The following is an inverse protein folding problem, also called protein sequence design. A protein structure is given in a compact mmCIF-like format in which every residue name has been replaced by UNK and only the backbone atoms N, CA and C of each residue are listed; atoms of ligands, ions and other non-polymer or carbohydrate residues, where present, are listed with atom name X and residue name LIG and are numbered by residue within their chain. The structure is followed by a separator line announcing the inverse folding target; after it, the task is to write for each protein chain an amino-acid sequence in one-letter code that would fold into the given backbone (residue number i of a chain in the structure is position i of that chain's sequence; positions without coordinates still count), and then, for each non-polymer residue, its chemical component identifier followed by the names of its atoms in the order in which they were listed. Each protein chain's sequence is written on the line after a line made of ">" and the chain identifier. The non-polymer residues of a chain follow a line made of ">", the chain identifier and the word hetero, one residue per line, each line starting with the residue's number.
data_IF_497581872297
#
_entry.id   IF_497581872297
#
_cell.length_a   1.000
_cell.length_b   1.000
_cell.length_c   1.000
_cell.angle_alpha   90.00
_cell.angle_beta   90.00
_cell.angle_gamma   90.00
#
_symmetry.space_group_name_H-M   'P 1'
#
loop_
_entity.id
_entity.type
_entity.pdbx_description
1 polymer ?
#
# COMPACT_ATOMS: atom_id res chain seq x y z
N UNK A 1 -10.27 20.45 14.30
CA UNK A 1 -10.16 19.09 14.00
C UNK A 1 -11.62 18.62 15.18
N UNK A 2 -12.07 17.51 14.57
CA UNK A 2 -12.35 16.83 15.94
C UNK A 2 -12.08 15.43 16.25
N UNK A 3 -12.29 14.77 17.51
CA UNK A 3 -12.12 13.53 17.51
C UNK A 3 -12.65 13.28 19.04
N UNK A 4 -12.95 11.42 18.57
CA UNK A 4 -13.30 10.83 19.85
C UNK A 4 -12.56 10.19 20.59
N UNK A 5 -12.65 10.38 22.17
CA UNK A 5 -12.45 9.80 23.61
C UNK A 5 -13.13 8.42 23.25
N UNK A 6 -12.49 7.31 22.86
CA UNK A 6 -13.00 6.29 23.45
C UNK A 6 -13.50 5.40 24.42
N UNK A 7 -12.80 6.31 25.71
CA UNK A 7 -13.09 5.75 26.88
C UNK A 7 -14.25 6.98 27.53
N UNK A 8 -14.35 7.89 26.96
CA UNK A 8 -15.51 9.14 27.55
C UNK A 8 -16.14 8.81 26.63
N UNK A 9 -16.14 8.48 25.10
CA UNK A 9 -17.16 8.37 24.07
C UNK A 9 -17.98 9.85 24.32
N UNK A 10 -16.67 10.89 24.28
CA UNK A 10 -17.42 12.54 24.07
C UNK A 10 -16.46 12.51 22.79
N UNK A 11 -16.98 13.80 22.34
CA UNK A 11 -16.64 14.40 21.10
C UNK A 11 -15.90 15.79 21.38
N UNK A 12 -14.65 15.87 21.05
CA UNK A 12 -13.88 17.02 21.37
C UNK A 12 -13.28 17.60 20.42
N UNK A 13 -13.34 19.12 19.99
CA UNK A 13 -13.02 20.05 18.83
C UNK A 13 -12.07 20.67 19.83
N UNK A 14 -10.63 20.55 18.63
CA UNK A 14 -9.49 21.02 19.07
C UNK A 14 -9.08 22.14 17.64
N UNK A 15 -8.93 23.60 17.96
CA UNK A 15 -8.24 24.59 16.82
C UNK A 15 -7.37 23.32 16.07
N UNK A 16 -7.27 24.18 14.72
CA UNK A 16 -5.94 23.72 13.85
C UNK A 16 -5.59 25.01 13.01
N UNK A 17 -4.14 24.34 12.65
CA UNK A 17 -3.63 25.90 12.19
C UNK A 17 -3.07 25.25 10.92
N UNK A 18 -2.26 26.17 10.37
CA UNK A 18 -1.40 25.76 8.89
C UNK A 18 -2.76 25.63 7.97
N UNK A 19 -2.07 24.85 6.92
CA UNK A 19 -2.21 24.71 5.37
C UNK A 19 -3.15 23.60 5.72
N UNK A 20 -4.49 23.31 5.81
CA UNK A 20 -5.45 22.37 6.43
C UNK A 20 -5.44 22.07 4.74
N UNK A 21 -5.52 20.41 5.23
CA UNK A 21 -6.81 19.88 3.47
C UNK A 21 -7.82 20.52 3.58
N UNK A 22 -8.00 20.67 1.87
CA UNK A 22 -9.60 20.97 1.88
C UNK A 22 -10.54 19.62 1.95
N UNK A 23 -11.74 19.56 1.96
CA UNK A 23 -12.76 18.62 2.28
C UNK A 23 -12.21 17.90 0.98
N UNK A 24 -12.22 16.73 1.34
CA UNK A 24 -12.34 15.21 1.00
C UNK A 24 -12.47 13.64 1.37
N UNK A 25 -12.21 12.62 0.63
CA UNK A 25 -13.20 11.64 1.02
C UNK A 25 -12.25 10.32 0.27
N UNK A 26 -12.43 9.19 0.53
CA UNK A 26 -11.46 7.70 0.17
C UNK A 26 -10.02 8.28 0.07
N UNK A 27 -9.53 8.93 1.13
CA UNK A 27 -7.73 9.38 1.45
C UNK A 27 -7.45 8.32 2.66
N UNK A 28 -6.38 8.09 2.31
CA UNK A 28 -5.61 7.05 3.32
C UNK A 28 -4.87 8.58 4.83
N UNK A 29 -4.81 7.86 6.36
CA UNK A 29 -4.54 8.70 7.03
C UNK A 29 -3.53 7.53 8.02
N UNK A 30 -2.14 8.14 8.05
CA UNK A 30 -1.25 7.24 8.43
C UNK A 30 -0.09 8.10 9.85
N UNK A 31 -0.35 6.84 11.23
CA UNK A 31 0.25 7.96 11.92
C UNK A 31 1.91 7.69 11.92
N UNK A 32 2.46 8.64 11.62
CA UNK A 32 4.08 8.51 12.39
C UNK A 32 5.20 9.44 13.35
N UNK A 33 5.29 9.03 14.34
CA UNK A 33 6.65 10.49 14.76
C UNK A 33 5.93 11.66 15.27
N UNK A 34 4.74 10.76 15.96
CA UNK A 34 3.93 12.53 16.47
C UNK A 34 3.10 13.17 15.46
N UNK A 35 3.18 12.39 13.95
CA UNK A 35 2.15 13.29 12.94
C UNK A 35 1.56 12.38 12.48
N UNK A 36 0.62 12.94 11.90
CA UNK A 36 -0.63 12.45 11.64
C UNK A 36 -0.55 12.49 9.62
N UNK A 37 -0.37 11.60 8.93
CA UNK A 37 -0.03 12.08 7.44
C UNK A 37 -1.31 11.83 6.36
N UNK A 38 -1.55 12.35 6.07
CA UNK A 38 -2.74 12.44 4.79
C UNK A 38 -2.35 12.11 3.53
N UNK A 39 -2.64 11.58 2.77
CA UNK A 39 -2.45 10.97 1.04
C UNK A 39 -3.77 11.09 0.54
N UNK A 40 -3.29 11.82 -0.44
CA UNK A 40 -4.27 11.13 -1.51
C UNK A 40 -6.10 11.93 -1.62
N UNK A 41 -6.90 10.95 -2.36
CA UNK A 41 -8.25 11.02 -1.86
C UNK A 41 -8.61 11.83 -2.88
N UNK A 42 -10.63 12.17 -3.00
CA UNK A 42 -11.21 12.77 -4.10
C UNK A 42 -11.05 14.03 -3.07
N UNK A 43 -10.68 15.40 -3.68
CA UNK A 43 -10.87 16.27 -3.31
C UNK A 43 -12.45 17.26 -3.61
N UNK A 44 -13.17 18.27 -3.29
CA UNK A 44 -14.07 19.04 -3.23
C UNK A 44 -14.59 18.98 -4.09
N UNK A 45 -13.76 18.66 -5.51
CA UNK A 45 -14.64 18.34 -6.98
C UNK A 45 -14.74 17.18 -7.25
N UNK A 46 -14.31 15.90 -6.59
CA UNK A 46 -14.38 14.84 -6.38
C UNK A 46 -13.27 14.28 -7.89
N UNK A 47 -12.30 15.05 -7.81
CA UNK A 47 -11.02 14.88 -8.71
C UNK A 47 -9.94 14.03 -7.45
N UNK A 48 -9.76 13.04 -8.38
CA UNK A 48 -8.03 12.56 -7.44
C UNK A 48 -6.71 13.50 -7.34
N UNK A 49 -6.44 13.38 -6.25
CA UNK A 49 -5.17 14.26 -6.08
C UNK A 49 -3.68 13.59 -5.52
N UNK A 50 -2.59 13.73 -5.93
CA UNK A 50 -1.36 13.22 -5.78
C UNK A 50 -1.07 14.22 -4.10
N UNK A 51 -1.86 15.20 -3.72
CA UNK A 51 -1.41 15.65 -2.25
C UNK A 51 -1.13 15.15 -1.42
N UNK A 52 0.34 15.54 -0.11
CA UNK A 52 0.28 14.75 1.17
C UNK A 52 0.53 15.98 1.85
N UNK A 53 -0.31 15.82 2.73
CA UNK A 53 -0.11 16.40 4.30
C UNK A 53 0.12 16.12 5.29
N UNK A 54 0.90 16.12 6.42
CA UNK A 54 1.19 16.36 7.84
C UNK A 54 0.79 17.20 8.99
N UNK A 55 0.04 16.67 9.60
CA UNK A 55 -0.71 16.98 10.46
C UNK A 55 -0.08 16.88 11.97
N UNK A 56 1.19 17.75 12.59
CA UNK A 56 2.15 17.30 13.93
C UNK A 56 0.57 17.65 15.35
N UNK A 57 0.51 16.33 15.61
CA UNK A 57 -0.17 16.33 16.54
C UNK A 57 0.03 17.33 17.83
N UNK A 58 1.58 17.78 18.20
CA UNK A 58 2.03 18.59 19.30
C UNK A 58 1.55 19.70 19.05
N UNK A 59 1.93 20.64 18.17
CA UNK A 59 0.85 21.89 17.74
C UNK A 59 -0.35 22.07 16.75
N UNK A 60 -1.13 20.77 16.74
CA UNK A 60 -2.26 20.96 15.78
C UNK A 60 -2.03 21.51 14.22
N UNK A 61 -0.75 21.65 14.14
CA UNK A 61 -0.46 22.64 12.71
C UNK A 61 -0.49 21.71 11.32
N UNK A 62 -1.25 21.86 10.23
CA UNK A 62 -1.55 21.09 9.33
C UNK A 62 -0.35 21.68 8.09
N UNK A 63 0.56 20.90 7.52
CA UNK A 63 1.74 21.57 6.66
C UNK A 63 1.22 20.28 5.00
N UNK A 64 1.18 21.32 4.30
CA UNK A 64 1.15 20.83 2.93
C UNK A 64 2.54 19.91 2.80
N UNK A 65 3.13 18.99 2.11
CA UNK A 65 4.14 18.64 1.66
C UNK A 65 4.41 18.64 0.43
N UNK A 66 5.55 19.72 0.05
CA UNK A 66 6.54 19.60 -1.40
C UNK A 66 6.93 18.17 -1.32
N UNK A 67 6.89 17.19 -2.33
CA UNK A 67 7.55 15.72 -2.73
C UNK A 67 8.17 16.04 -4.02
N UNK A 68 9.40 15.31 -3.50
CA UNK A 68 10.54 15.45 -4.90
C UNK A 68 10.03 14.00 -5.61
N UNK A 69 9.93 13.94 -6.83
CA UNK A 69 9.76 12.71 -7.37
C UNK A 69 8.06 12.39 -8.36
N UNK A 70 7.83 11.11 -8.64
CA UNK A 70 6.88 10.70 -9.07
C UNK A 70 6.10 10.17 -8.05
N UNK A 71 4.10 10.91 -8.12
CA UNK A 71 3.96 10.11 -7.42
C UNK A 71 2.36 10.21 -8.01
N UNK A 72 1.43 9.18 -8.11
CA UNK A 72 0.42 9.26 -9.05
C UNK A 72 -1.03 9.62 -8.11
N UNK A 73 -1.72 10.81 -9.01
CA UNK A 73 -3.20 11.08 -7.92
C UNK A 73 -3.98 9.84 -7.95
N UNK A 74 -4.47 9.67 -6.35
CA UNK A 74 -5.48 8.40 -6.06
C UNK A 74 -6.48 8.38 -5.03
N UNK A 75 -7.27 7.90 -5.25
CA UNK A 75 -8.26 7.76 -3.96
C UNK A 75 -8.88 6.35 -3.79
N UNK A 76 -9.52 5.76 -2.40
CA UNK A 76 -9.49 4.34 -2.43
C UNK A 76 -8.50 3.67 -2.29
N UNK A 77 -6.90 3.84 -2.44
CA UNK A 77 -5.92 3.32 -2.05
C UNK A 77 -5.61 2.27 -1.04
N UNK A 78 -4.79 1.72 -0.30
CA UNK A 78 -4.48 1.73 1.26
C UNK A 78 -2.91 2.41 0.96
N UNK A 79 -2.85 2.25 2.54
CA UNK A 79 -1.32 3.05 3.27
C UNK A 79 -0.92 2.38 4.65
N UNK A 80 0.46 1.82 4.57
CA UNK A 80 1.12 1.01 5.53
C UNK A 80 2.63 2.16 5.50
N UNK A 81 2.85 1.93 6.45
CA UNK A 81 3.95 2.10 7.67
C UNK A 81 5.31 1.43 7.44
N UNK A 82 6.33 1.19 6.78
CA UNK A 82 7.35 0.25 6.66
C UNK A 82 8.62 1.52 7.56
N UNK A 83 9.31 1.20 8.09
CA UNK A 83 10.53 1.83 8.75
C UNK A 83 9.77 3.32 8.98
N UNK A 84 11.38 4.27 7.91
CA UNK A 84 10.41 5.77 7.78
C UNK A 84 10.13 5.99 5.97
N UNK A 85 9.14 4.98 5.89
CA UNK A 85 8.79 4.87 4.33
C UNK A 85 7.01 4.60 4.73
N UNK A 86 6.30 5.51 3.58
CA UNK A 86 5.41 5.54 3.33
C UNK A 86 5.04 4.55 2.16
N UNK A 87 4.43 3.49 2.15
CA UNK A 87 4.03 2.79 0.93
C UNK A 87 2.29 2.92 0.98
N UNK A 88 2.19 3.27 -0.79
CA UNK A 88 0.57 3.75 -0.71
C UNK A 88 0.48 2.53 -1.91
N UNK A 89 -0.82 1.91 -2.08
CA UNK A 89 -0.84 0.35 -2.80
C UNK A 89 -2.17 0.90 -3.54
N UNK A 90 -2.29 0.76 -4.69
CA UNK A 90 -3.25 0.99 -5.54
C UNK A 90 -4.49 2.15 -5.62
N UNK A 91 -5.40 1.73 -5.69
CA UNK A 91 -6.21 2.90 -5.90
C UNK A 91 -6.73 3.27 -7.27
N UNK A 92 -7.41 4.45 -7.55
CA UNK A 92 -8.46 4.59 -8.66
C UNK A 92 -7.78 6.27 -8.75
N UNK A 93 -6.81 6.37 -10.40
CA UNK A 93 -7.40 8.00 -10.87
C UNK A 93 -7.57 7.77 -12.15
N UNK A 94 -7.68 8.78 -12.97
CA UNK A 94 -8.15 9.55 -14.14
C UNK A 94 -7.76 8.90 -15.14
N UNK A 95 -5.86 8.83 -15.06
CA UNK A 95 -5.14 8.36 -15.81
C UNK A 95 -5.16 7.23 -16.74
N UNK A 96 -4.78 6.93 -17.91
CA UNK A 96 -4.55 5.68 -18.28
C UNK A 96 -3.65 4.86 -17.28
N UNK A 97 -2.47 4.79 -17.11
CA UNK A 97 -1.55 4.39 -16.21
C UNK A 97 -2.41 4.05 -15.05
N UNK A 98 -3.11 3.27 -14.18
CA UNK A 98 -3.44 2.71 -12.92
C UNK A 98 -2.59 2.95 -11.44
N UNK A 99 -2.89 3.41 -10.52
CA UNK A 99 -1.88 3.32 -9.99
C UNK A 99 -1.08 2.33 -9.25
N UNK A 100 0.09 2.49 -8.90
CA UNK A 100 0.43 1.02 -8.64
C UNK A 100 1.18 1.27 -7.32
N UNK A 101 2.01 1.00 -6.86
CA UNK A 101 2.79 1.25 -5.46
C UNK A 101 3.85 2.25 -5.31
N UNK A 102 3.10 3.15 -5.06
CA UNK A 102 4.30 4.28 -4.26
C UNK A 102 5.29 3.96 -3.00
N UNK A 103 6.40 4.13 -3.18
CA UNK A 103 7.24 4.36 -1.85
C UNK A 103 7.59 6.11 -1.58
N UNK A 104 7.19 6.62 -0.36
CA UNK A 104 7.76 8.01 0.04
C UNK A 104 8.17 8.48 1.20
N UNK A 105 9.52 8.57 1.07
CA UNK A 105 10.41 8.96 2.50
C UNK A 105 10.00 10.00 3.03
N UNK A 106 9.27 9.09 4.64
CA UNK A 106 9.07 10.66 5.30
C UNK A 106 9.61 11.39 6.23
N UNK A 107 11.01 11.14 5.46
CA UNK A 107 12.86 11.90 5.86
C UNK A 107 12.83 12.95 4.59
N UNK A 108 12.91 12.88 3.57
CA UNK A 108 13.41 13.46 2.94
C UNK A 108 12.25 13.96 1.94
N UNK A 109 11.25 13.50 1.97
CA UNK A 109 9.51 13.75 1.38
C UNK A 109 10.03 13.34 -0.45
N UNK A 110 10.73 12.59 -0.60
CA UNK A 110 10.83 11.88 -1.98
C UNK A 110 10.23 10.76 -2.51
N UNK A 111 9.36 10.90 -3.46
CA UNK A 111 8.61 9.65 -3.84
C UNK A 111 9.08 9.01 -5.12
N UNK A 112 8.74 7.65 -5.29
CA UNK A 112 8.71 6.55 -6.40
C UNK A 112 7.35 6.01 -6.53
N UNK A 113 6.92 5.52 -8.32
CA UNK A 113 6.02 4.98 -7.97
C UNK A 113 6.30 3.58 -8.70
N UNK A 114 5.71 2.65 -8.63
CA UNK A 114 6.05 1.31 -9.33
C UNK A 114 5.15 1.08 -10.27
N UNK A 115 4.75 0.57 -11.19
CA UNK A 115 3.51 -0.12 -11.99
C UNK A 115 3.49 -1.74 -11.28
N UNK A 116 2.67 -2.19 -11.17
CA UNK A 116 2.42 -3.34 -11.54
C UNK A 116 2.71 -3.53 -12.96
N UNK A 117 3.08 -5.41 -12.83
CA UNK A 117 3.09 -6.09 -14.37
C UNK A 117 2.08 -6.17 -15.40
N UNK A 118 2.61 -5.62 -16.10
CA UNK A 118 1.10 -5.52 -17.36
C UNK A 118 0.38 -6.88 -17.34
N UNK A 119 -0.61 -6.45 -17.28
CA UNK A 119 -1.73 -7.62 -17.10
C UNK A 119 -2.76 -7.96 -18.65
N UNK A 120 -2.68 -8.88 -18.49
CA UNK A 120 -3.46 -9.38 -19.77
C UNK A 120 -4.76 -9.55 -19.62
N UNK A 121 -6.16 -10.07 -20.65
CA UNK A 121 -7.65 -9.92 -20.06
C UNK A 121 -7.93 -10.76 -19.57
N UNK A 122 -6.86 -11.75 -19.50
CA UNK A 122 -7.44 -13.32 -18.18
C UNK A 122 -7.14 -12.87 -17.10
N UNK A 123 -5.87 -12.68 -16.90
CA UNK A 123 -5.23 -11.93 -15.58
C UNK A 123 -5.55 -10.70 -15.26
N UNK A 124 -6.90 -9.86 -15.01
CA UNK A 124 -7.08 -8.76 -14.56
C UNK A 124 -6.53 -8.30 -13.22
N UNK A 125 -5.58 -7.35 -12.49
CA UNK A 125 -5.70 -6.95 -11.39
C UNK A 125 -6.19 -5.67 -11.09
N UNK A 126 -7.68 -5.58 -10.51
CA UNK A 126 -8.16 -4.17 -10.35
C UNK A 126 -8.06 -3.89 -8.52
N UNK A 127 -6.63 -2.72 -8.39
CA UNK A 127 -6.93 -2.56 -6.53
C UNK A 127 -7.76 -1.11 -6.76
N UNK A 128 -8.95 -1.89 -6.90
CA UNK A 128 -10.27 -0.33 -6.55
C UNK A 128 -11.05 -1.05 -5.24
N UNK A 129 -11.06 -0.30 -4.39
CA UNK A 129 -11.80 -0.50 -3.28
C UNK A 129 -10.95 -1.68 -2.59
N UNK A 130 -9.74 -2.19 -2.78
CA UNK A 130 -8.81 -3.85 -2.26
C UNK A 130 -8.44 -3.27 -0.76
N UNK A 131 -8.83 -4.14 0.14
CA UNK A 131 -7.76 -4.10 1.54
C UNK A 131 -6.49 -4.60 1.13
N UNK A 132 -5.45 -3.88 1.85
CA UNK A 132 -4.20 -4.60 2.00
C UNK A 132 -3.43 -4.87 3.65
N UNK A 133 -2.89 -5.42 3.85
CA UNK A 133 -1.96 -5.59 5.44
C UNK A 133 -0.34 -6.08 4.87
N UNK A 134 0.21 -5.25 5.94
CA UNK A 134 1.20 -5.58 6.14
C UNK A 134 1.41 -6.99 6.77
N UNK A 135 2.38 -7.57 6.30
CA UNK A 135 2.61 -8.90 7.23
C UNK A 135 3.73 -8.87 8.32
N UNK A 136 3.47 -8.63 9.31
CA UNK A 136 4.46 -8.95 10.27
C UNK A 136 5.42 -9.94 10.15
N UNK A 137 6.94 -10.25 9.97
CA UNK A 137 7.48 -11.56 9.46
C UNK A 137 7.37 -12.38 10.98
N UNK A 138 6.96 -13.62 10.88
CA UNK A 138 7.09 -14.89 11.36
C UNK A 138 8.03 -15.36 11.20
N UNK A 139 9.34 -15.09 11.63
CA UNK A 139 10.78 -15.71 10.98
C UNK A 139 11.62 -14.81 10.45
N UNK A 140 12.35 -15.47 10.05
CA UNK A 140 13.52 -14.53 8.76
C UNK A 140 12.99 -14.34 7.31
N UNK A 141 11.75 -14.56 7.17
CA UNK A 141 11.01 -13.66 5.95
C UNK A 141 11.24 -12.24 5.27
N UNK A 142 11.19 -11.81 4.11
CA UNK A 142 11.41 -10.20 3.93
C UNK A 142 9.60 -9.57 4.58
N UNK A 143 9.67 -8.49 4.67
CA UNK A 143 7.91 -8.27 4.88
C UNK A 143 7.48 -8.01 3.53
N UNK A 144 6.12 -8.56 3.39
CA UNK A 144 5.13 -8.02 2.54
C UNK A 144 3.56 -7.70 2.59
N UNK A 145 3.67 -6.85 1.94
CA UNK A 145 2.00 -6.77 1.42
C UNK A 145 1.02 -8.06 1.15
N UNK A 146 0.06 -7.93 1.70
CA UNK A 146 -1.17 -9.06 1.05
C UNK A 146 -1.71 -8.15 0.74
N UNK A 147 -2.65 -7.66 -0.45
CA UNK A 147 -3.71 -7.57 -1.10
C UNK A 147 -4.69 -8.58 -1.71
N UNK A 148 -5.64 -8.10 -0.65
CA UNK A 148 -7.21 -8.58 -1.04
C UNK A 148 -8.32 -7.91 -1.55
N UNK A 149 -8.75 -8.80 -1.95
CA UNK A 149 -10.00 -8.37 -2.93
C UNK A 149 -9.92 -7.42 -4.14
N UNK A 150 -11.06 -6.37 -3.81
CA UNK A 150 -10.65 -5.23 -5.11
C UNK A 150 -11.22 -6.19 -6.12
N UNK A 151 -11.54 -4.94 -7.49
CA UNK A 151 -12.80 -5.42 -8.33
C UNK A 151 -13.06 -4.02 -9.11
N UNK A 152 -14.33 -3.77 -10.36
CA UNK A 152 -14.53 -2.71 -10.62
C UNK A 152 -16.03 -3.52 -11.71
N UNK A 153 -16.87 -2.77 -11.70
CA UNK A 153 -18.11 -2.91 -12.60
C UNK A 153 -17.44 -2.36 -13.78
N UNK A 154 -17.84 -2.88 -15.11
CA UNK A 154 -17.54 -2.25 -16.48
C UNK A 154 -18.99 -2.38 -17.06
N UNK A 155 -19.92 -1.70 -17.03
CA UNK A 155 -21.48 -1.51 -17.93
C UNK A 155 -21.80 -2.45 -18.71
N UNK A 156 -20.44 -2.86 -19.82
CA UNK A 156 -21.08 -3.65 -20.71
C UNK A 156 -20.09 -4.78 -20.79
N UNK A 157 -18.84 -5.30 -19.84
CA UNK A 157 -18.07 -6.34 -19.68
C UNK A 157 -18.46 -7.28 -18.35
N UNK A 158 -19.89 -6.59 -17.54
CA UNK A 158 -19.90 -7.11 -16.21
C UNK A 158 -19.05 -6.69 -14.80
N UNK A 159 -18.91 -7.68 -13.99
CA UNK A 159 -18.15 -7.37 -12.28
C UNK A 159 -17.06 -8.19 -12.59
N UNK A 160 -15.67 -7.38 -12.50
CA UNK A 160 -14.44 -8.17 -12.54
C UNK A 160 -14.26 -8.13 -10.97
N UNK A 161 -13.62 -9.22 -10.28
CA UNK A 161 -12.97 -9.01 -9.02
C UNK A 161 -11.90 -9.72 -8.69
N UNK A 162 -11.16 -9.33 -8.33
CA UNK A 162 -9.99 -10.24 -8.17
C UNK A 162 -10.18 -11.21 -7.35
N UNK A 163 -9.19 -12.33 -7.80
CA UNK A 163 -9.95 -13.35 -7.21
C UNK A 163 -9.24 -14.37 -6.43
N UNK A 164 -7.55 -14.15 -6.62
CA UNK A 164 -6.43 -14.15 -5.42
C UNK A 164 -5.30 -13.18 -4.63
N UNK A 165 -5.15 -13.42 -3.62
CA UNK A 165 -4.40 -12.52 -3.41
C UNK A 165 -3.08 -12.10 -3.52
N UNK A 166 -2.62 -11.02 -3.65
CA UNK A 166 -1.53 -10.65 -4.28
C UNK A 166 -0.40 -10.18 -3.50
N UNK A 167 0.38 -10.72 -3.10
CA UNK A 167 1.97 -10.60 -2.28
C UNK A 167 2.64 -9.92 -3.26
N UNK A 168 3.10 -8.86 -2.79
CA UNK A 168 3.85 -7.37 -3.27
C UNK A 168 5.33 -7.31 -1.71
N UNK A 169 6.49 -7.38 -2.36
CA UNK A 169 7.72 -7.64 -1.94
C UNK A 169 8.02 -6.15 -2.07
N UNK A 170 7.98 -5.20 -0.59
CA UNK A 170 7.94 -3.90 -0.36
C UNK A 170 9.74 -3.32 0.07
N UNK A 171 10.49 -4.77 0.66
CA UNK A 171 11.99 -4.44 0.36
C UNK A 171 12.88 -3.78 -0.84
N UNK A 172 12.35 -3.99 -1.71
CA UNK A 172 12.94 -4.15 -3.25
C UNK A 172 12.99 -2.34 -3.57
N UNK A 173 11.38 -2.26 -3.42
CA UNK A 173 10.68 -0.94 -3.97
C UNK A 173 11.56 0.04 -2.88
N UNK A 174 11.46 -0.34 -1.17
CA UNK A 174 12.26 0.55 -0.12
C UNK A 174 13.56 0.79 -0.83
N UNK A 175 14.32 -0.47 -1.54
CA UNK A 175 15.66 -0.66 -1.37
C UNK A 175 16.02 0.37 -2.89
N UNK A 176 15.03 0.33 -3.65
CA UNK A 176 15.59 1.42 -4.67
C UNK A 176 14.91 2.85 -4.20
N UNK A 177 14.16 3.50 -3.49
CA UNK A 177 14.14 4.39 -3.07
C UNK A 177 15.20 4.71 -2.52
N UNK A 178 16.05 4.30 -1.34
CA UNK A 178 17.43 4.21 -0.77
C UNK A 178 18.54 4.81 -1.64
N UNK A 179 18.39 3.79 -2.92
CA UNK A 179 19.29 4.30 -3.54
C UNK A 179 19.70 5.18 -4.38
N UNK A 180 18.20 5.82 -4.72
CA UNK A 180 17.87 6.99 -5.41
C UNK A 180 18.26 8.07 -4.84
N UNK A 181 17.98 7.93 -2.92
CA UNK A 181 18.26 9.30 -2.33
C UNK A 181 20.15 9.64 -2.23
N UNK A 182 20.64 8.39 -2.23
CA UNK A 182 22.51 8.12 -2.39
C UNK A 182 23.02 8.73 -3.63
N UNK A 183 22.12 9.11 -4.83
CA UNK A 183 22.98 9.01 -6.06
C UNK A 183 22.07 10.26 -6.64
N UNK A 184 21.46 10.78 -5.75
CA UNK A 184 20.32 12.20 -6.29
C UNK A 184 19.26 11.31 -7.59
N UNK A 185 18.34 12.31 -7.68
CA UNK A 185 17.24 11.56 -7.97
C UNK A 185 17.15 12.03 -9.49
N UNK A 186 17.78 13.18 -10.30
CA UNK A 186 18.16 12.99 -11.61
C UNK A 186 18.51 11.78 -12.79
N UNK A 187 19.41 11.19 -12.02
CA UNK A 187 19.41 10.06 -12.81
C UNK A 187 18.69 8.78 -12.92
N UNK A 188 17.22 9.27 -12.21
CA UNK A 188 16.50 7.88 -12.37
C UNK A 188 14.82 8.03 -13.19
N UNK A 189 14.36 9.42 -13.04
CA UNK A 189 13.52 10.12 -14.63
C UNK A 189 13.74 8.95 -15.53
N UNK A 190 14.53 8.83 -15.76
CA UNK A 190 15.06 8.16 -17.26
C UNK A 190 14.98 6.80 -17.33
N UNK A 191 14.24 6.20 -16.26
CA UNK A 191 13.74 4.74 -15.68
C UNK A 191 12.96 4.35 -15.28
N UNK A 192 12.07 5.14 -15.29
CA UNK A 192 10.52 4.47 -14.77
C UNK A 192 9.92 3.74 -15.37
N UNK A 193 10.26 3.17 -16.24
CA UNK A 193 9.48 2.11 -16.94
C UNK A 193 10.86 0.31 -16.94
N UNK A 194 11.28 0.21 -15.68
CA UNK A 194 11.99 -0.79 -15.59
C UNK A 194 10.74 -1.31 -14.54
N UNK A 195 9.80 -1.53 -15.17
CA UNK A 195 8.65 -3.00 -14.55
C UNK A 195 9.41 -3.42 -13.51
N UNK A 196 8.60 -3.83 -12.35
CA UNK A 196 8.78 -5.30 -12.13
C UNK A 196 8.82 -6.25 -12.59
N UNK A 197 9.26 -6.60 -13.91
CA UNK A 197 8.88 -7.22 -14.76
C UNK A 197 10.45 -7.87 -14.40
N UNK A 198 11.52 -7.07 -14.32
CA UNK A 198 13.13 -7.32 -14.27
C UNK A 198 13.18 -8.03 -12.83
N UNK A 199 12.57 -8.23 -11.81
CA UNK A 199 12.36 -9.02 -10.53
C UNK A 199 11.20 -9.96 -10.76
N UNK A 200 11.61 -11.27 -11.73
CA UNK A 200 10.68 -12.53 -11.29
C UNK A 200 9.66 -12.90 -10.38
N UNK A 201 9.53 -12.03 -9.15
CA UNK A 201 8.70 -12.57 -7.90
C UNK A 201 7.76 -12.11 -7.40
N UNK A 202 7.93 -10.44 -8.05
CA UNK A 202 7.09 -9.56 -6.85
C UNK A 202 5.87 -9.45 -6.77
N UNK A 203 5.27 -10.46 -8.06
CA UNK A 203 3.54 -10.48 -7.71
C UNK A 203 3.63 -11.89 -7.92
N UNK A 204 3.29 -12.30 -7.07
CA UNK A 204 2.87 -14.15 -6.58
C UNK A 204 1.55 -14.35 -6.25
N UNK A 205 0.69 -14.60 -6.88
CA UNK A 205 -0.76 -14.89 -6.82
C UNK A 205 -0.34 -16.36 -5.96
N UNK A 206 -1.33 -16.40 -4.94
CA UNK A 206 -1.16 -17.43 -4.30
C UNK A 206 -1.61 -18.99 -5.28
N UNK A 207 -2.08 -18.66 -6.17
CA UNK A 207 -2.14 -20.03 -7.08
C UNK A 207 -0.95 -20.28 -7.71
N UNK A 208 -0.17 -19.41 -8.28
CA UNK A 208 1.56 -19.59 -8.49
C UNK A 208 1.97 -20.37 -7.04
N UNK A 209 1.79 -19.52 -5.56
CA UNK A 209 2.52 -20.13 -4.70
C UNK A 209 2.23 -21.57 -4.80
N UNK A 210 0.63 -21.71 -4.80
CA UNK A 210 0.78 -23.21 -4.47
C UNK A 210 1.16 -24.40 -5.72
N UNK A 211 0.99 -23.68 -6.64
CA UNK A 211 1.85 -24.73 -7.96
C UNK A 211 3.23 -24.63 -7.60
N UNK A 212 4.07 -23.56 -6.93
CA UNK A 212 5.21 -23.96 -6.55
C UNK A 212 5.57 -24.25 -5.32
N UNK A 213 4.53 -24.85 -4.31
CA UNK A 213 4.96 -25.08 -3.33
C UNK A 213 4.58 -26.64 -3.84
N UNK A 214 3.41 -26.56 -4.29
CA UNK A 214 3.10 -28.85 -5.20
C UNK A 214 4.36 -29.70 -5.84
N UNK A 215 5.33 -28.88 -6.13
CA UNK A 215 6.62 -29.47 -6.49
C UNK A 215 7.80 -29.90 -5.37
N UNK A 216 7.25 -29.86 -4.46
CA UNK A 216 7.78 -30.23 -2.88
C UNK A 216 6.60 -31.51 -2.39
N UNK A 217 6.75 -32.16 -2.61
CA UNK A 217 6.61 -33.66 -2.14
C UNK A 217 5.28 -33.58 -1.65
N UNK A 218 4.13 -33.79 -1.45
CA UNK A 218 2.70 -34.25 -0.64
C UNK A 218 2.47 -35.42 -0.52
N UNK A 219 3.83 -35.55 0.52
CA UNK A 219 3.90 -36.64 1.46
C UNK A 219 4.41 -35.72 2.74
N UNK A 220 4.23 -36.67 4.31
CA UNK A 220 4.30 -36.38 5.09
C UNK A 220 4.26 -34.60 5.96
N UNK A 221 2.62 -34.33 6.67
CA UNK A 221 2.52 -33.61 7.67
C UNK A 221 1.59 -34.34 8.17
N UNK A 222 1.26 -35.36 8.47
CA UNK A 222 -0.20 -35.63 10.27
C UNK A 222 1.12 -36.78 10.23
N UNK A 223 1.57 -36.37 12.09
CA UNK A 223 1.90 -36.58 12.89
C UNK A 223 2.97 -35.94 13.46
N UNK A 224 3.06 -34.65 14.13
CA UNK A 224 3.97 -34.40 15.43
C UNK A 224 2.81 -33.07 16.08
N UNK A 225 2.03 -33.82 16.69
CA UNK A 225 1.45 -33.08 18.10
C UNK A 225 1.58 -33.99 18.95
N UNK A 226 2.39 -34.25 19.58
CA UNK A 226 3.58 -34.68 20.69
C UNK A 226 2.02 -35.21 21.49
N UNK A 227 0.80 -35.68 21.89
CA UNK A 227 0.22 -35.84 23.10
C UNK A 227 0.39 -37.87 23.29
N UNK A 228 0.73 -37.46 24.87
CA UNK A 228 0.88 -39.31 25.11
C UNK A 228 -0.16 -39.90 24.94
N UNK A 229 -0.44 -40.80 24.35
CA UNK A 229 -1.15 -42.18 24.42
C UNK A 229 -1.04 -42.89 25.50
N UNK A 230 -1.87 -42.66 26.45
CA UNK A 230 -2.35 -44.02 27.43
C UNK A 230 -3.62 -43.09 27.70
N UNK A 231 -4.65 -43.62 28.12
CA UNK A 231 -5.16 -45.01 28.14
C UNK A 231 -6.59 -45.26 27.39
N UNK A 232 -6.89 -46.92 26.87
CA UNK A 232 -7.71 -47.76 26.88
C UNK A 232 -8.66 -47.52 27.24
N UNK A 233 -9.54 -47.76 27.39
CA UNK A 233 -11.06 -48.41 27.77
C UNK A 233 -12.00 -47.79 27.21
#
# INVERSE_FOLDING_TARGET
>A
MKYLTPDERKLHRHAIDGTAPGARHSHCLTYWQGQVILTGGLNHNHEPTDQVFGLVLSSMTWEKWDLDGPLYARYSHTAHLHDNMLLLVGGVNTEEKPPGLAVISLISHTALEFSFPTQDKQSLLMLHRHTSVMRQNVGKATPQLVLLGGGGNCFSFGTHLNRTPVLVDVEAACASLQRALKTGIKGIANRLDQDLEGHRSTVISMEQFCETSSRRSVHTMISDTGMPTDVLS
#
